data_IF_454742610817
#
_entry.id   IF_454742610817
#
_cell.length_a   1.000
_cell.length_b   1.000
_cell.length_c   1.000
_cell.angle_alpha   90.00
_cell.angle_beta   90.00
_cell.angle_gamma   90.00
#
_symmetry.space_group_name_H-M   'P 1'
#
loop_
_entity.id
_entity.type
_entity.pdbx_description
1 polymer ?
#
# COMPACT_ATOMS: atom_id res chain seq x y z
N UNK A 1 15.14 -35.04 -0.29
CA UNK A 1 15.73 -33.47 -0.73
C UNK A 1 14.76 -31.98 -0.16
N UNK A 2 15.36 -31.75 0.67
CA UNK A 2 14.84 -30.53 1.79
C UNK A 2 13.96 -29.38 0.72
N UNK A 3 13.00 -28.89 1.11
CA UNK A 3 12.07 -28.03 0.42
C UNK A 3 12.76 -26.50 1.32
N UNK A 4 13.28 -25.59 0.67
CA UNK A 4 13.95 -24.26 1.58
C UNK A 4 12.79 -23.63 1.08
N UNK A 5 12.13 -23.49 2.70
CA UNK A 5 11.39 -21.89 2.64
C UNK A 5 12.28 -20.70 2.55
N UNK A 6 12.27 -20.30 1.51
CA UNK A 6 12.49 -18.72 1.27
C UNK A 6 11.85 -17.69 2.88
N UNK A 7 12.81 -17.96 3.87
CA UNK A 7 12.40 -16.43 4.56
C UNK A 7 12.90 -15.53 3.87
N UNK A 8 12.07 -14.49 3.31
CA UNK A 8 13.17 -13.38 3.34
C UNK A 8 12.31 -12.31 4.61
N UNK A 9 13.20 -12.20 5.67
CA UNK A 9 12.92 -10.91 6.63
C UNK A 9 13.16 -9.80 5.89
N UNK A 10 12.19 -8.29 5.70
CA UNK A 10 12.89 -7.20 5.47
C UNK A 10 13.51 -6.63 6.52
N UNK A 11 14.86 -6.73 6.12
CA UNK A 11 16.30 -5.84 6.59
C UNK A 11 16.05 -4.21 6.20
N UNK A 12 16.27 -3.15 6.78
CA UNK A 12 16.69 -1.41 5.78
C UNK A 12 17.90 -1.87 5.89
N UNK A 13 18.72 -1.91 5.08
CA UNK A 13 20.33 -1.81 4.76
C UNK A 13 19.98 -0.06 4.51
N UNK A 14 20.57 1.16 5.39
CA UNK A 14 21.10 2.41 5.04
C UNK A 14 22.66 1.98 5.29
N UNK A 15 23.54 2.59 4.50
CA UNK A 15 24.88 2.74 4.72
C UNK A 15 25.19 3.58 5.52
N UNK A 16 25.47 3.37 7.01
CA UNK A 16 25.28 4.30 7.68
C UNK A 16 24.32 5.09 8.72
N UNK A 17 24.45 5.54 9.72
CA UNK A 17 23.17 6.07 10.64
C UNK A 17 22.37 6.57 9.89
N UNK A 18 20.99 6.54 10.28
CA UNK A 18 19.66 7.61 9.89
C UNK A 18 20.23 9.28 9.86
N UNK A 19 20.16 9.70 8.60
CA UNK A 19 20.77 11.38 9.82
C UNK A 19 19.18 11.91 9.96
N UNK A 20 19.67 13.04 10.82
CA UNK A 20 18.21 13.63 10.98
C UNK A 20 17.47 14.01 10.01
N UNK A 21 18.05 14.49 8.88
CA UNK A 21 16.73 14.54 7.72
C UNK A 21 16.06 13.52 6.60
N UNK A 22 16.52 12.29 6.98
CA UNK A 22 16.18 11.04 7.08
C UNK A 22 14.65 11.13 7.85
N UNK A 23 14.77 10.57 9.14
CA UNK A 23 14.09 10.67 9.82
C UNK A 23 12.36 11.07 9.81
N UNK A 24 12.50 12.59 9.73
CA UNK A 24 11.26 12.98 9.16
C UNK A 24 10.42 12.31 8.36
N UNK A 25 10.98 11.91 7.14
CA UNK A 25 10.25 11.31 5.47
C UNK A 25 10.23 9.98 5.61
N UNK A 26 11.10 9.53 6.54
CA UNK A 26 10.83 7.91 6.76
C UNK A 26 9.44 8.14 7.65
N UNK A 27 8.98 8.80 8.76
CA UNK A 27 8.72 8.91 10.02
C UNK A 27 6.91 8.89 9.08
N UNK A 28 7.00 10.09 7.90
CA UNK A 28 5.74 10.13 6.94
C UNK A 28 5.33 9.01 6.03
N UNK A 29 6.37 8.39 5.41
CA UNK A 29 6.39 6.74 4.78
C UNK A 29 5.39 6.03 5.46
N UNK A 30 6.17 6.02 6.76
CA UNK A 30 6.27 4.78 7.97
C UNK A 30 4.72 5.56 9.26
N UNK A 31 4.03 6.34 8.46
CA UNK A 31 3.20 7.22 9.56
C UNK A 31 1.64 6.02 9.86
N UNK A 32 1.15 5.83 8.76
CA UNK A 32 0.62 4.35 8.70
C UNK A 32 1.22 3.16 8.05
N UNK A 33 1.47 2.67 9.48
CA UNK A 33 1.59 0.96 9.87
C UNK A 33 0.54 0.04 9.24
N UNK A 34 0.26 -0.22 7.69
CA UNK A 34 -0.19 -0.91 7.28
C UNK A 34 0.16 -1.78 5.64
N UNK A 35 -0.27 -2.49 5.19
CA UNK A 35 0.50 -3.27 4.52
C UNK A 35 -0.12 -3.09 3.50
N UNK A 36 1.16 -2.42 2.29
CA UNK A 36 1.44 -1.71 1.06
C UNK A 36 2.23 -2.32 0.21
N UNK A 37 2.46 -1.49 -1.15
CA UNK A 37 3.54 -1.96 -2.47
C UNK A 37 4.01 -0.42 -1.80
N UNK A 38 5.64 -0.35 -2.00
CA UNK A 38 6.63 0.74 -2.36
C UNK A 38 7.32 0.46 -3.49
N UNK A 39 6.77 1.46 -5.01
CA UNK A 39 7.63 1.01 -6.36
C UNK A 39 7.67 2.16 -7.10
N UNK A 40 9.26 2.33 -7.85
CA UNK A 40 9.23 3.28 -9.31
C UNK A 40 7.84 3.19 -10.02
N UNK A 41 7.70 4.55 -10.13
CA UNK A 41 6.88 4.37 -11.31
C UNK A 41 7.91 5.49 -12.63
N UNK A 42 7.80 4.90 -14.06
CA UNK A 42 8.90 5.30 -14.82
C UNK A 42 8.14 6.14 -15.87
N UNK A 43 6.99 6.50 -15.70
CA UNK A 43 6.44 7.17 -16.56
C UNK A 43 6.49 8.72 -15.36
N UNK A 44 5.91 9.01 -14.31
CA UNK A 44 5.93 9.63 -13.16
C UNK A 44 7.31 10.48 -12.99
N UNK A 45 8.37 9.28 -13.02
CA UNK A 45 9.53 9.51 -12.48
C UNK A 45 9.25 9.86 -10.72
N UNK A 46 8.51 8.82 -9.84
CA UNK A 46 8.20 9.00 -8.82
C UNK A 46 8.56 7.90 -8.25
N UNK A 47 8.95 8.16 -6.47
CA UNK A 47 8.64 6.61 -5.96
C UNK A 47 6.89 7.08 -5.58
N UNK A 48 6.67 5.85 -5.26
CA UNK A 48 4.66 5.70 -4.91
C UNK A 48 4.66 4.61 -4.65
N UNK A 49 3.81 5.13 -3.29
CA UNK A 49 3.15 4.11 -2.39
C UNK A 49 1.58 3.93 -2.36
N UNK A 50 0.72 3.08 -2.27
CA UNK A 50 -0.56 2.65 -2.41
C UNK A 50 -1.48 2.97 -0.86
N UNK A 51 -2.23 3.14 -0.28
CA UNK A 51 -2.75 2.98 1.14
C UNK A 51 -4.19 3.28 1.29
N UNK A 52 -4.88 1.94 1.93
CA UNK A 52 -5.94 2.30 2.49
C UNK A 52 -6.02 3.22 3.56
N UNK A 53 -6.64 4.71 3.31
CA UNK A 53 -6.36 5.67 4.28
C UNK A 53 -7.06 5.75 5.54
N UNK A 54 -6.24 4.30 6.41
CA UNK A 54 -6.13 4.16 7.58
C UNK A 54 -7.00 3.21 8.12
N UNK A 55 -7.38 2.96 9.65
CA UNK A 55 -8.04 1.61 9.94
C UNK A 55 -9.86 2.01 9.48
N UNK A 56 -10.45 1.26 9.06
CA UNK A 56 -11.59 1.24 8.46
C UNK A 56 -12.04 2.68 7.75
N UNK A 57 -11.08 3.02 6.70
CA UNK A 57 -11.16 3.62 5.85
C UNK A 57 -12.11 3.58 4.49
N UNK A 58 -12.74 4.33 4.09
CA UNK A 58 -13.35 3.99 2.83
C UNK A 58 -12.70 4.62 1.57
N UNK A 59 -11.02 4.87 1.54
CA UNK A 59 -10.69 5.40 0.83
C UNK A 59 -9.27 4.55 0.64
N UNK A 60 -8.58 4.77 -0.92
CA UNK A 60 -7.49 4.59 -0.77
C UNK A 60 -6.43 5.78 -1.89
N UNK A 61 -5.34 6.29 -0.67
CA UNK A 61 -4.76 7.23 -1.06
C UNK A 61 -3.05 6.86 -1.86
N UNK A 62 -2.56 7.45 -2.68
CA UNK A 62 -1.46 7.55 -3.17
C UNK A 62 -0.42 8.46 -2.53
N UNK A 63 0.22 7.87 -2.15
CA UNK A 63 1.77 8.83 -1.25
C UNK A 63 2.94 8.85 -2.62
N UNK A 64 3.23 9.99 -3.12
CA UNK A 64 4.46 9.82 -3.65
C UNK A 64 5.75 10.30 -3.65
N UNK A 65 6.87 10.10 -4.05
CA UNK A 65 8.63 10.81 -3.69
C UNK A 65 9.01 11.33 -4.54
N UNK A 66 10.04 11.95 -5.14
CA UNK A 66 11.47 12.44 -6.18
C UNK A 66 12.25 11.13 -5.73
N UNK A 67 12.88 10.97 -4.04
CA UNK A 67 13.22 10.11 -3.87
C UNK A 67 12.50 8.71 -2.73
N UNK A 68 13.14 8.08 -2.57
CA UNK A 68 13.02 6.88 -1.88
C UNK A 68 12.47 7.34 -0.41
N UNK A 69 13.61 8.51 -0.12
CA UNK A 69 13.48 8.60 1.08
C UNK A 69 12.65 9.95 1.40
N UNK A 70 11.96 10.57 0.28
CA UNK A 70 10.97 11.66 0.36
C UNK A 70 11.76 12.37 -0.55
N UNK A 71 11.36 14.06 -0.36
CA UNK A 71 9.68 14.36 0.55
C UNK A 71 8.53 13.57 -0.26
N UNK A 72 7.88 13.01 0.93
CA UNK A 72 6.41 12.33 0.62
C UNK A 72 5.19 13.45 0.49
N UNK A 73 4.44 12.90 -0.31
CA UNK A 73 3.06 13.59 -0.42
C UNK A 73 2.32 13.04 -0.84
N UNK A 74 0.66 13.02 -0.33
CA UNK A 74 -0.51 12.29 -0.52
C UNK A 74 -1.45 12.68 -1.32
N UNK A 75 -1.82 12.30 -1.97
CA UNK A 75 -3.43 12.65 -2.79
C UNK A 75 -4.31 11.38 -2.58
N UNK A 76 -5.30 11.85 -2.42
CA UNK A 76 -6.61 10.89 -2.78
C UNK A 76 -6.51 10.45 -4.42
N UNK A 77 -6.29 9.10 -4.37
CA UNK A 77 -6.67 8.09 -5.25
C UNK A 77 -8.12 7.20 -6.34
N UNK A 78 -8.57 7.02 -5.09
CA UNK A 78 -9.91 5.96 -5.36
C UNK A 78 -10.95 5.97 -3.78
N UNK A 79 -12.39 6.04 -4.43
CA UNK A 79 -12.95 5.70 -2.96
C UNK A 79 -13.53 4.49 -3.55
N UNK A 80 -13.62 3.50 -1.92
CA UNK A 80 -13.64 2.41 -2.11
C UNK A 80 -15.59 2.19 -2.26
N UNK A 81 -16.18 1.57 -2.95
CA UNK A 81 -17.01 1.56 -3.24
C UNK A 81 -18.23 0.50 -2.62
N UNK A 82 -19.74 0.91 -1.84
CA UNK A 82 -20.62 0.00 -1.28
C UNK A 82 -20.47 -1.75 -2.10
N UNK A 83 -20.64 -2.25 -1.17
CA UNK A 83 -21.16 -2.44 0.56
C UNK A 83 -19.28 -2.38 0.96
N UNK A 84 -18.44 -2.27 0.30
CA UNK A 84 -17.15 -2.45 1.14
C UNK A 84 -16.55 -0.97 1.85
N UNK A 85 -17.64 -0.24 1.24
CA UNK A 85 -17.35 1.64 1.65
C UNK A 85 -17.77 1.57 3.23
N UNK A 86 -18.49 0.76 4.17
CA UNK A 86 -18.96 0.43 5.14
C UNK A 86 -18.46 -0.31 6.07
N UNK A 87 -17.49 0.90 6.55
CA UNK A 87 -16.43 0.25 7.67
C UNK A 87 -16.58 -0.38 8.90
N UNK A 88 -17.94 -0.21 9.31
CA UNK A 88 -18.78 -0.94 10.36
C UNK A 88 -18.47 -2.32 10.31
N UNK A 89 -18.54 -2.73 8.85
CA UNK A 89 -19.25 -4.26 8.53
C UNK A 89 -17.79 -4.63 8.04
N UNK A 90 -17.13 -3.77 7.16
CA UNK A 90 -15.58 -4.21 6.40
C UNK A 90 -14.50 -4.01 6.48
N UNK A 91 -13.46 -4.07 6.54
CA UNK A 91 -12.14 -3.72 6.91
C UNK A 91 -11.15 -4.04 5.41
N UNK A 92 -11.29 -3.14 4.62
CA UNK A 92 -9.97 -2.92 3.39
C UNK A 92 -8.84 -2.90 4.06
N UNK A 93 -8.17 -3.14 3.18
CA UNK A 93 -6.86 -3.49 3.90
C UNK A 93 -5.71 -4.44 2.26
N UNK A 94 -4.62 -3.63 2.69
CA UNK A 94 -3.41 -4.87 1.81
C UNK A 94 -3.60 -4.18 0.34
N UNK A 95 -3.50 -2.74 0.21
CA UNK A 95 -3.20 -2.10 -1.21
C UNK A 95 -2.16 -2.01 -1.82
N UNK A 96 -1.73 -3.28 -3.19
CA UNK A 96 -0.78 -3.79 -3.86
C UNK A 96 -1.21 -3.49 -5.08
N UNK A 97 0.03 -2.69 -5.70
CA UNK A 97 0.53 -2.55 -7.26
C UNK A 97 1.03 -3.49 -7.93
N UNK A 98 0.17 -3.89 -8.89
CA UNK A 98 0.77 -5.00 -9.82
C UNK A 98 1.13 -4.36 -11.54
N UNK A 99 2.48 -4.04 -11.56
CA UNK A 99 3.41 -3.25 -12.54
C UNK A 99 3.27 -4.12 -14.26
N UNK A 100 3.13 -5.73 -13.31
CA UNK A 100 2.75 -6.94 -14.36
C UNK A 100 1.55 -6.95 -15.10
N UNK A 101 0.62 -6.60 -14.54
CA UNK A 101 -0.60 -6.03 -15.46
C UNK A 101 -1.01 -4.86 -15.99
N UNK A 102 0.13 -4.27 -16.35
CA UNK A 102 0.17 -2.64 -17.39
C UNK A 102 0.18 -2.69 -18.50
N UNK A 103 -0.77 -2.61 -19.12
CA UNK A 103 -0.74 -2.55 -20.79
C UNK A 103 -0.66 -0.49 -21.35
N UNK A 104 -0.29 -0.05 -20.46
CA UNK A 104 0.46 1.44 -20.69
C UNK A 104 1.53 1.58 -19.80
N UNK A 105 2.40 2.95 -20.53
CA UNK A 105 3.29 3.23 -19.60
C UNK A 105 3.00 4.31 -18.53
N UNK A 106 1.49 4.73 -18.52
CA UNK A 106 1.22 6.05 -17.79
C UNK A 106 -0.31 5.27 -16.56
N UNK A 107 0.03 4.23 -16.71
CA UNK A 107 -1.22 3.47 -15.90
C UNK A 107 -0.62 3.36 -14.52
N UNK A 108 -1.50 2.83 -13.22
CA UNK A 108 -1.23 2.01 -12.12
C UNK A 108 -2.53 1.33 -12.15
N UNK A 109 -2.27 -0.56 -12.07
CA UNK A 109 -2.85 -1.05 -11.74
C UNK A 109 -2.91 -1.46 -10.15
N UNK A 110 -3.98 -2.06 -9.56
CA UNK A 110 -3.60 -2.16 -8.28
C UNK A 110 -5.11 -2.96 -8.07
N UNK A 111 -4.65 -4.11 -6.35
CA UNK A 111 -5.88 -4.33 -5.77
C UNK A 111 -5.87 -4.24 -4.61
N UNK A 112 -6.62 -4.51 -3.67
CA UNK A 112 -6.74 -4.59 -2.24
C UNK A 112 -7.69 -5.71 -2.08
N UNK A 113 -7.60 -5.89 -0.71
CA UNK A 113 -8.38 -7.24 0.07
C UNK A 113 -9.17 -6.67 1.37
N UNK A 114 -10.45 -7.23 1.29
CA UNK A 114 -11.43 -6.84 2.13
C UNK A 114 -11.92 -7.97 2.91
N UNK A 115 -11.88 -7.77 4.58
CA UNK A 115 -12.54 -8.60 5.19
C UNK A 115 -14.02 -8.19 5.95
N UNK A 116 -14.76 -8.80 6.27
CA UNK A 116 -16.11 -9.01 7.21
C UNK A 116 -16.28 -9.27 8.35
N UNK A 117 -16.68 -8.81 9.08
CA UNK A 117 -17.07 -8.85 10.68
C UNK A 117 -18.57 -9.68 10.70
N UNK A 118 -19.31 -9.61 9.34
CA UNK A 118 -20.54 -10.70 8.99
C UNK A 118 -20.18 -11.95 8.75
N UNK A 119 -21.20 -12.93 8.76
CA UNK A 119 -21.03 -14.04 7.81
C UNK A 119 -22.07 -13.35 6.47
N UNK A 120 -21.59 -13.35 5.66
CA UNK A 120 -21.96 -13.02 4.33
C UNK A 120 -22.20 -13.77 3.03
N UNK A 121 -22.21 -15.36 3.83
CA UNK A 121 -22.78 -16.50 2.80
C UNK A 121 -23.86 -17.38 4.43
N UNK A 122 -24.65 -17.59 4.05
CA UNK A 122 -25.60 -18.32 4.68
C UNK A 122 -25.71 -19.19 3.58
N UNK A 123 -25.06 -20.87 4.13
CA UNK A 123 -25.21 -21.80 3.15
C UNK A 123 -26.89 -22.35 3.20
N UNK A 124 -27.29 -21.46 1.90
CA UNK A 124 -28.70 -21.88 1.61
C UNK A 124 -28.55 -23.34 0.94
N UNK A 125 -28.53 -24.42 2.02
CA UNK A 125 -28.94 -25.85 1.09
C UNK A 125 -30.16 -26.02 1.25
#
# INVERSE_FOLDING_TARGET
AGGGIITSGAAVWARGPLTAEMKPNLHALMRYAGESTLQWHPYMQRWFRIYVAGFAASSIDIWMAPEVTGPWRSAHLYDIPAPYSDSDVFFCYAAKSHPELTRRPDEIVFTYATNSNQELFTNDE
#
